data_IF_290922945785
#
_entry.id   IF_290922945785
#
_cell.length_a   1.000
_cell.length_b   1.000
_cell.length_c   1.000
_cell.angle_alpha   90.00
_cell.angle_beta   90.00
_cell.angle_gamma   90.00
#
_symmetry.space_group_name_H-M   'P 1'
#
loop_
_entity.id
_entity.type
_entity.pdbx_description
1 polymer ?
#
# COMPACT_ATOMS: atom_id res chain seq x y z
N UNK A 1 6.02 43.33 -60.49
CA UNK A 1 5.72 44.60 -60.26
C UNK A 1 5.15 44.40 -58.93
N UNK A 2 6.02 45.44 -57.98
CA UNK A 2 5.61 45.46 -57.24
C UNK A 2 5.78 44.77 -55.70
N UNK A 3 7.32 44.61 -55.13
CA UNK A 3 7.37 44.05 -53.77
C UNK A 3 6.62 44.45 -52.14
N UNK A 4 6.38 43.99 -51.35
CA UNK A 4 6.05 44.40 -50.02
C UNK A 4 6.66 43.37 -48.91
N UNK A 5 7.71 43.95 -48.24
CA UNK A 5 8.63 43.75 -46.95
C UNK A 5 7.74 43.72 -45.59
N UNK A 6 8.58 43.46 -44.81
CA UNK A 6 8.61 44.08 -43.18
C UNK A 6 7.85 43.30 -42.48
N UNK A 7 8.15 42.25 -41.33
CA UNK A 7 8.90 42.52 -40.24
C UNK A 7 9.47 41.31 -39.64
N UNK A 8 10.83 40.81 -39.01
CA UNK A 8 11.28 40.50 -38.11
C UNK A 8 11.28 41.06 -37.06
N UNK A 9 10.46 40.80 -35.76
CA UNK A 9 10.98 41.40 -34.61
C UNK A 9 12.00 40.14 -33.46
N UNK A 10 13.35 41.32 -33.51
CA UNK A 10 14.00 41.05 -32.47
C UNK A 10 13.90 41.62 -30.84
N UNK A 11 13.44 40.56 -29.62
CA UNK A 11 13.28 41.41 -29.00
C UNK A 11 14.57 41.35 -28.06
N UNK A 12 15.59 42.45 -27.87
CA UNK A 12 16.24 42.93 -27.30
C UNK A 12 15.93 42.98 -25.73
N UNK A 13 16.80 42.17 -24.34
CA UNK A 13 16.71 42.36 -23.36
C UNK A 13 17.88 42.76 -22.94
N UNK A 14 17.15 44.05 -22.60
CA UNK A 14 17.82 45.55 -21.47
C UNK A 14 17.99 44.73 -19.89
N UNK A 15 19.63 44.73 -20.04
CA UNK A 15 20.18 44.53 -18.29
C UNK A 15 19.85 46.10 -17.64
N UNK A 16 19.00 46.25 -16.19
CA UNK A 16 19.26 46.86 -15.40
C UNK A 16 20.17 46.51 -14.31
N UNK A 17 20.85 47.26 -14.26
CA UNK A 17 21.63 47.06 -12.90
C UNK A 17 21.39 47.99 -11.93
N UNK A 18 20.73 47.65 -11.01
CA UNK A 18 20.18 48.38 -10.12
C UNK A 18 21.11 48.28 -8.68
N UNK A 19 22.24 49.27 -8.34
CA UNK A 19 23.20 49.48 -7.46
C UNK A 19 22.19 49.80 -6.24
N UNK A 20 22.32 49.78 -5.31
CA UNK A 20 21.64 50.01 -4.02
C UNK A 20 22.78 49.97 -2.95
N UNK A 21 23.21 50.84 -2.09
CA UNK A 21 23.70 50.96 -1.18
C UNK A 21 23.19 50.62 -0.02
N UNK A 22 23.98 50.09 1.73
CA UNK A 22 23.54 50.65 2.93
C UNK A 22 22.23 50.44 3.14
N UNK A 23 22.25 49.59 4.05
CA UNK A 23 22.00 50.16 5.95
C UNK A 23 22.15 48.30 6.59
N UNK A 24 23.36 48.63 7.02
CA UNK A 24 23.38 47.43 8.57
C UNK A 24 22.88 47.83 9.57
N UNK A 25 21.43 46.82 9.92
CA UNK A 25 20.69 46.81 10.90
C UNK A 25 20.81 45.99 11.89
N UNK A 26 21.78 45.91 13.37
CA UNK A 26 22.17 44.43 13.72
C UNK A 26 20.47 44.25 14.35
N UNK A 27 20.01 42.86 13.75
CA UNK A 27 18.65 42.59 14.43
C UNK A 27 19.34 41.82 15.48
N UNK A 28 19.24 41.87 16.51
CA UNK A 28 19.22 40.30 17.44
C UNK A 28 18.32 39.34 16.97
N UNK A 29 18.51 38.40 16.38
CA UNK A 29 17.78 37.16 15.91
C UNK A 29 17.36 36.96 17.83
N UNK A 30 15.84 37.16 18.32
CA UNK A 30 15.40 36.88 19.66
C UNK A 30 15.60 35.06 19.38
N UNK A 31 16.57 34.35 19.93
CA UNK A 31 16.38 32.97 19.98
C UNK A 31 15.20 32.07 20.86
N UNK A 32 14.37 31.98 19.68
CA UNK A 32 12.86 31.34 19.64
C UNK A 32 13.49 30.27 20.10
N UNK A 33 12.85 29.29 20.99
CA UNK A 33 13.10 27.69 21.37
C UNK A 33 13.04 27.07 20.24
N UNK A 34 14.34 26.82 19.37
CA UNK A 34 13.98 25.79 18.85
C UNK A 34 13.92 24.51 19.07
N UNK A 35 12.58 23.96 19.15
CA UNK A 35 12.30 22.71 19.75
C UNK A 35 12.74 21.90 18.82
N UNK A 36 13.78 21.29 19.09
CA UNK A 36 14.64 20.52 18.73
C UNK A 36 13.41 19.48 18.75
N UNK A 37 13.12 19.11 17.67
CA UNK A 37 12.11 18.32 17.13
C UNK A 37 13.35 16.68 16.78
N UNK A 38 13.80 15.99 18.15
CA UNK A 38 14.60 15.30 17.59
C UNK A 38 13.69 14.50 16.98
N UNK A 39 14.00 14.29 15.54
CA UNK A 39 13.78 13.37 14.88
C UNK A 39 14.24 12.11 15.38
N UNK A 40 13.63 11.75 15.92
CA UNK A 40 13.94 10.01 16.41
C UNK A 40 13.52 9.16 15.70
N UNK A 41 14.49 8.66 14.28
CA UNK A 41 14.40 7.82 13.50
C UNK A 41 12.62 6.72 14.02
N UNK A 42 12.00 6.68 13.94
CA UNK A 42 10.67 6.32 13.93
C UNK A 42 11.06 4.68 13.60
N UNK A 43 11.08 3.93 14.67
CA UNK A 43 11.75 2.28 14.34
C UNK A 43 10.06 1.77 13.56
N UNK A 44 9.98 1.08 12.48
CA UNK A 44 9.36 0.32 11.84
C UNK A 44 9.36 -1.05 12.18
N UNK A 45 10.52 -1.43 13.38
CA UNK A 45 10.51 -2.50 13.54
C UNK A 45 9.18 -3.52 14.45
N UNK A 46 8.27 -2.61 14.98
CA UNK A 46 7.37 -3.31 15.97
C UNK A 46 6.35 -3.94 15.25
N UNK A 47 6.17 -3.20 13.82
CA UNK A 47 5.52 -3.93 12.48
C UNK A 47 5.88 -5.19 11.96
N UNK A 48 7.14 -5.44 12.08
CA UNK A 48 8.13 -5.88 11.38
C UNK A 48 7.69 -7.46 10.88
N UNK A 49 7.20 -7.84 12.06
CA UNK A 49 6.65 -9.50 12.62
C UNK A 49 5.40 -9.79 11.82
N UNK A 50 4.69 -8.74 12.27
CA UNK A 50 2.86 -8.92 11.93
C UNK A 50 2.72 -8.68 10.02
N UNK A 51 3.57 -7.77 9.77
CA UNK A 51 3.57 -7.67 8.32
C UNK A 51 4.39 -8.58 7.36
N UNK A 52 5.40 -9.42 7.66
CA UNK A 52 6.26 -10.29 7.43
C UNK A 52 4.94 -11.35 7.38
N UNK A 53 4.33 -11.95 8.50
CA UNK A 53 3.11 -12.74 8.27
C UNK A 53 2.06 -12.50 7.08
N UNK A 54 1.80 -11.41 7.44
CA UNK A 54 0.74 -10.84 6.40
C UNK A 54 1.02 -10.83 4.85
N UNK A 55 2.03 -10.55 4.46
CA UNK A 55 2.71 -10.10 3.07
C UNK A 55 2.67 -12.10 2.72
N UNK A 56 3.05 -12.78 3.19
CA UNK A 56 3.25 -14.17 3.17
C UNK A 56 1.67 -14.68 2.77
N UNK A 57 1.02 -14.24 3.92
CA UNK A 57 -0.49 -15.15 3.75
C UNK A 57 -1.01 -14.34 2.40
N UNK A 58 -1.43 -12.98 2.59
CA UNK A 58 -1.64 -12.16 1.22
C UNK A 58 -1.20 -13.23 -0.57
N UNK A 59 0.34 -13.17 0.12
CA UNK A 59 1.02 -14.02 -1.29
C UNK A 59 -0.03 -14.96 -1.53
N UNK A 60 -0.18 -15.97 -0.77
CA UNK A 60 -0.51 -17.34 -0.72
C UNK A 60 -2.19 -17.55 -1.61
N UNK A 61 -2.88 -16.43 -0.43
CA UNK A 61 -4.48 -16.48 -1.43
C UNK A 61 -4.97 -15.71 -2.64
N UNK A 62 -3.43 -15.17 -2.96
CA UNK A 62 -3.19 -14.53 -4.56
C UNK A 62 -2.89 -16.29 -5.38
N UNK A 63 -2.17 -17.13 -5.23
CA UNK A 63 -1.70 -18.13 -5.67
C UNK A 63 -3.12 -19.28 -5.37
N UNK A 64 -3.34 -19.59 -4.16
CA UNK A 64 -4.87 -19.86 -4.33
C UNK A 64 -6.32 -19.82 -5.34
N UNK A 65 -6.13 -18.19 -5.22
CA UNK A 65 -7.47 -17.73 -6.75
C UNK A 65 -6.76 -18.18 -8.00
N UNK A 66 -5.74 -17.71 -8.05
CA UNK A 66 -5.14 -18.50 -9.36
C UNK A 66 -5.57 -20.06 -9.78
N UNK A 67 -5.34 -20.47 -8.60
CA UNK A 67 -5.84 -21.97 -8.98
C UNK A 67 -7.35 -22.43 -8.88
N UNK A 68 -7.81 -22.04 -7.90
CA UNK A 68 -9.79 -21.56 -8.84
C UNK A 68 -9.84 -21.29 -9.89
N UNK A 69 -9.04 -20.30 -10.60
CA UNK A 69 -9.33 -19.90 -11.86
C UNK A 69 -8.82 -21.21 -13.15
N UNK A 70 -8.26 -22.36 -12.81
CA UNK A 70 -7.79 -23.34 -13.26
C UNK A 70 -9.40 -24.29 -13.44
N UNK A 71 -9.75 -24.52 -12.27
CA UNK A 71 -11.32 -24.84 -11.96
C UNK A 71 -12.26 -24.70 -12.63
N UNK A 72 -12.85 -23.25 -12.86
CA UNK A 72 -13.62 -22.77 -13.80
C UNK A 72 -13.39 -22.83 -15.09
N UNK A 73 -12.41 -23.25 -15.24
CA UNK A 73 -11.55 -22.97 -17.16
C UNK A 73 -11.60 -21.38 -17.57
N UNK A 74 -10.72 -20.39 -16.70
CA UNK A 74 -10.88 -19.03 -16.54
C UNK A 74 -9.45 -18.89 -16.80
N UNK A 75 -8.40 -19.97 -16.50
CA UNK A 75 -7.18 -19.41 -16.58
C UNK A 75 -6.54 -18.55 -17.11
N UNK A 76 -5.52 -17.69 -17.04
CA UNK A 76 -5.01 -16.60 -17.98
C UNK A 76 -6.20 -15.49 -18.41
N UNK A 77 -7.54 -15.66 -17.91
CA UNK A 77 -7.81 -14.43 -17.79
C UNK A 77 -8.05 -13.29 -16.99
N UNK A 78 -8.66 -12.67 -17.04
CA UNK A 78 -8.73 -11.19 -15.71
C UNK A 78 -9.04 -11.62 -14.40
N UNK A 79 -9.43 -12.76 -14.02
CA UNK A 79 -9.80 -13.35 -12.45
C UNK A 79 -8.25 -14.04 -12.47
N UNK A 80 -7.73 -14.42 -13.08
CA UNK A 80 -6.25 -15.27 -12.92
C UNK A 80 -5.09 -14.32 -12.61
N UNK A 81 -5.11 -12.85 -13.53
CA UNK A 81 -4.36 -11.70 -13.65
C UNK A 81 -4.51 -10.81 -12.37
N UNK A 82 -5.84 -11.18 -11.85
CA UNK A 82 -6.18 -10.36 -10.42
C UNK A 82 -5.35 -10.99 -9.79
N UNK A 83 -5.22 -12.47 -9.28
CA UNK A 83 -5.17 -13.55 -8.23
C UNK A 83 -3.23 -13.01 -8.28
N UNK A 84 -2.64 -12.84 -9.66
CA UNK A 84 -0.89 -13.00 -9.80
C UNK A 84 -1.07 -11.80 -9.03
N UNK A 85 -1.45 -10.63 -9.31
CA UNK A 85 -1.27 -9.12 -8.82
C UNK A 85 -1.59 -9.14 -6.83
N UNK A 86 -2.61 -10.11 -7.25
CA UNK A 86 -2.81 -10.02 -4.99
C UNK A 86 -1.41 -10.72 -4.58
N UNK A 87 -0.72 -11.97 -5.41
CA UNK A 87 0.82 -12.41 -5.04
C UNK A 87 1.63 -11.57 -4.75
N UNK A 88 1.77 -10.39 -6.25
CA UNK A 88 3.48 -9.50 -6.30
C UNK A 88 2.85 -8.73 -5.34
N UNK A 89 1.21 -8.10 -4.82
CA UNK A 89 1.02 -7.44 -3.45
C UNK A 89 1.64 -8.01 -2.00
N UNK A 90 1.76 -9.47 -1.63
CA UNK A 90 2.18 -10.09 -0.54
C UNK A 90 3.42 -10.22 -0.91
N UNK A 91 4.00 -10.37 -1.52
CA UNK A 91 5.56 -10.46 -1.75
C UNK A 91 6.02 -9.01 -1.54
N UNK A 92 5.84 -7.94 -2.32
CA UNK A 92 6.04 -6.65 -1.84
C UNK A 92 6.24 -6.29 -0.44
N UNK A 93 5.20 -7.07 0.62
CA UNK A 93 4.57 -6.43 1.63
C UNK A 93 5.69 -7.62 2.95
N UNK A 94 5.98 -8.68 1.99
CA UNK A 94 6.54 -9.47 3.04
C UNK A 94 8.04 -8.76 2.92
N UNK A 95 8.24 -8.28 1.46
CA UNK A 95 10.09 -7.60 1.42
C UNK A 95 10.17 -6.18 1.94
N UNK A 96 8.61 -5.52 2.30
CA UNK A 96 8.63 -4.32 3.24
C UNK A 96 9.13 -4.67 4.79
N UNK A 97 8.42 -5.86 5.21
CA UNK A 97 8.27 -6.53 6.50
C UNK A 97 10.02 -6.89 6.69
N UNK A 98 10.55 -7.48 5.87
CA UNK A 98 12.32 -7.47 6.11
C UNK A 98 13.17 -6.07 6.47
N UNK A 99 12.30 -5.21 5.63
CA UNK A 99 13.13 -4.07 5.74
C UNK A 99 12.84 -3.02 6.90
N UNK A 100 11.79 -3.11 7.62
CA UNK A 100 11.33 -2.28 8.87
C UNK A 100 12.63 -3.27 9.86
N UNK A 101 13.20 -3.97 9.94
CA UNK A 101 14.03 -4.45 10.80
C UNK A 101 15.91 -3.47 11.01
N UNK A 102 15.40 -2.79 9.73
CA UNK A 102 16.94 -1.72 9.88
C UNK A 102 16.41 -0.29 9.82
N UNK A 103 17.17 0.25 10.76
CA UNK A 103 16.93 1.76 10.69
C UNK A 103 17.37 2.20 9.68
N UNK A 104 18.11 2.10 8.71
CA UNK A 104 18.01 2.28 7.04
C UNK A 104 17.44 2.23 6.11
N UNK A 105 15.95 1.20 6.95
CA UNK A 105 15.17 0.24 5.90
C UNK A 105 13.86 1.18 5.31
N UNK A 106 14.07 2.52 5.99
CA UNK A 106 12.29 3.03 5.67
C UNK A 106 12.31 3.59 3.95
N UNK A 107 13.81 3.53 3.53
CA UNK A 107 13.65 3.97 1.95
C UNK A 107 12.72 2.42 1.27
N UNK A 108 13.41 1.39 1.83
CA UNK A 108 12.60 -0.04 1.24
C UNK A 108 11.76 -0.43 1.46
N UNK A 109 11.14 0.57 2.82
CA UNK A 109 9.62 0.14 3.61
C UNK A 109 8.69 0.69 2.52
N UNK A 110 8.99 1.89 2.08
CA UNK A 110 8.12 2.92 1.42
C UNK A 110 8.39 2.73 0.21
N UNK A 111 9.05 2.26 -0.85
CA UNK A 111 9.27 1.41 -2.18
C UNK A 111 8.16 -0.04 -2.35
N UNK A 112 8.65 -0.76 -1.28
CA UNK A 112 7.97 -2.02 -1.16
C UNK A 112 6.20 -1.94 -1.24
N UNK A 113 6.07 -0.65 0.11
CA UNK A 113 4.23 -0.35 0.34
C UNK A 113 4.13 -0.01 -0.74
N UNK A 114 4.57 0.70 -1.83
CA UNK A 114 4.02 1.87 -3.08
C UNK A 114 4.12 0.66 -3.91
N UNK A 115 4.30 -0.34 -4.57
CA UNK A 115 4.70 -1.16 -5.21
C UNK A 115 3.68 -2.05 -5.09
N UNK A 116 3.67 -2.80 -3.69
CA UNK A 116 2.24 -3.49 -3.09
C UNK A 116 0.81 -2.68 -3.48
N UNK A 117 0.49 -1.49 -3.54
CA UNK A 117 -0.44 -0.27 -3.69
C UNK A 117 -0.40 -0.61 -4.99
N UNK A 118 0.55 -0.40 -5.71
CA UNK A 118 0.35 -0.55 -7.38
C UNK A 118 0.48 -2.12 -8.00
N UNK A 119 0.65 -2.85 -7.47
CA UNK A 119 0.08 -4.45 -8.23
C UNK A 119 -1.35 -4.27 -7.46
N UNK A 120 -1.97 -3.93 -6.23
CA UNK A 120 -3.87 -3.89 -6.24
C UNK A 120 -4.06 -2.87 -7.21
N UNK A 121 -3.83 -2.33 -7.35
CA UNK A 121 -4.28 -1.24 -8.45
C UNK A 121 -4.33 -1.55 -9.84
N UNK A 122 -3.50 -2.28 -10.30
CA UNK A 122 -3.12 -3.23 -11.58
C UNK A 122 -4.66 -4.37 -11.49
N UNK A 123 -4.44 -4.97 -10.20
CA UNK A 123 -5.55 -6.08 -10.01
C UNK A 123 -7.12 -5.72 -10.16
N UNK A 124 -7.55 -4.54 -9.78
CA UNK A 124 -8.67 -3.56 -9.65
C UNK A 124 -9.18 -3.51 -11.30
N UNK A 125 -8.32 -3.43 -11.99
CA UNK A 125 -8.27 -3.00 -13.51
C UNK A 125 -8.52 -4.37 -14.16
N UNK A 126 -7.86 -5.33 -14.05
CA UNK A 126 -8.34 -7.44 -13.90
C UNK A 126 -9.56 -7.77 -13.43
N UNK A 127 -9.73 -6.84 -12.36
CA UNK A 127 -10.82 -7.79 -11.61
C UNK A 127 -12.55 -6.81 -12.40
N UNK A 128 -12.30 -5.69 -13.03
CA UNK A 128 -12.86 -4.78 -14.03
C UNK A 128 -13.14 -5.73 -15.41
N UNK A 129 -12.24 -6.38 -16.02
CA UNK A 129 -11.88 -6.90 -17.25
C UNK A 129 -12.95 -8.57 -16.72
N UNK A 130 -12.72 -8.90 -15.68
CA UNK A 130 -13.19 -10.23 -15.43
C UNK A 130 -14.52 -10.11 -15.01
N UNK A 131 -14.67 -9.68 -14.78
CA UNK A 131 -16.63 -9.09 -14.74
C UNK A 131 -16.85 -9.33 -16.68
N UNK A 132 -16.34 -8.52 -17.09
CA UNK A 132 -16.93 -8.90 -18.77
C UNK A 132 -16.54 -10.17 -19.63
N UNK A 133 -15.45 -10.86 -18.92
CA UNK A 133 -15.62 -12.11 -19.24
C UNK A 133 -16.18 -13.08 -18.83
N UNK A 134 -16.58 -13.00 -17.44
CA UNK A 134 -17.64 -13.81 -16.78
C UNK A 134 -18.89 -13.40 -17.85
N UNK A 135 -19.32 -12.71 -18.03
CA UNK A 135 -20.93 -12.36 -18.18
C UNK A 135 -20.80 -12.80 -19.80
N UNK A 136 -19.86 -13.00 -20.42
CA UNK A 136 -19.60 -13.84 -21.87
C UNK A 136 -19.96 -15.01 -21.97
N UNK A 137 -19.26 -16.07 -20.65
CA UNK A 137 -19.52 -17.16 -20.71
C UNK A 137 -20.40 -18.20 -19.47
N UNK A 138 -21.31 -18.26 -20.29
CA UNK A 138 -22.77 -19.12 -19.86
C UNK A 138 -22.21 -19.71 -18.36
N UNK A 139 -21.45 -20.30 -18.29
CA UNK A 139 -20.88 -21.12 -16.94
C UNK A 139 -20.59 -20.33 -15.83
N UNK A 140 -20.22 -19.14 -16.25
CA UNK A 140 -19.33 -18.29 -14.76
C UNK A 140 -20.17 -16.78 -15.23
N UNK A 141 -21.21 -16.84 -15.75
CA UNK A 141 -22.17 -15.47 -15.77
C UNK A 141 -22.61 -15.38 -14.15
N UNK A 142 -23.40 -16.24 -13.55
CA UNK A 142 -23.37 -16.39 -11.62
C UNK A 142 -22.53 -15.51 -11.37
N UNK A 143 -20.40 -15.67 -11.82
CA UNK A 143 -19.47 -15.20 -10.79
C UNK A 143 -19.84 -13.68 -11.61
N UNK A 144 -19.98 -13.05 -12.45
CA UNK A 144 -19.91 -11.74 -12.83
C UNK A 144 -20.51 -10.89 -11.49
N UNK A 145 -21.54 -10.61 -10.63
CA UNK A 145 -21.80 -9.79 -9.71
C UNK A 145 -20.56 -9.92 -8.61
N UNK A 146 -20.20 -11.18 -8.21
CA UNK A 146 -19.59 -11.68 -7.28
C UNK A 146 -18.07 -11.08 -7.40
N UNK A 147 -17.95 -11.21 -8.28
CA UNK A 147 -16.44 -10.40 -8.55
C UNK A 147 -16.11 -8.98 -8.84
N UNK A 148 -17.47 -7.92 -9.10
CA UNK A 148 -17.86 -7.06 -9.30
C UNK A 148 -17.91 -6.16 -7.50
N UNK A 149 -18.15 -7.37 -7.00
CA UNK A 149 -18.25 -6.72 -5.15
C UNK A 149 -16.88 -7.10 -4.82
N UNK A 150 -15.94 -7.59 -5.42
CA UNK A 150 -14.34 -7.49 -5.10
C UNK A 150 -13.61 -6.21 -5.53
N UNK A 151 -14.11 -5.26 -6.30
CA UNK A 151 -13.86 -3.99 -7.06
C UNK A 151 -13.45 -2.88 -6.20
N UNK A 152 -14.18 -2.94 -4.76
CA UNK A 152 -14.01 -1.45 -4.17
C UNK A 152 -13.33 -1.78 -3.47
N UNK A 153 -13.33 -3.09 -2.69
CA UNK A 153 -12.65 -3.35 -1.64
C UNK A 153 -11.24 -3.51 -2.04
N UNK A 154 -10.82 -4.06 -3.01
CA UNK A 154 -9.12 -3.70 -4.31
C UNK A 154 -8.66 -2.39 -4.05
N UNK A 155 -9.67 -1.75 -4.68
CA UNK A 155 -9.05 -0.18 -5.04
C UNK A 155 -8.92 0.57 -3.04
N UNK A 156 -9.57 -0.05 -2.82
CA UNK A 156 -10.09 0.47 -1.16
C UNK A 156 -8.47 0.09 -0.31
N UNK A 157 -8.10 -0.85 -0.49
CA UNK A 157 -6.71 -1.57 0.13
C UNK A 157 -5.64 -0.89 -0.64
N UNK A 158 -5.54 -1.00 -2.13
CA UNK A 158 -4.65 -0.62 -3.12
C UNK A 158 -3.99 1.08 -2.61
N UNK A 159 -4.97 1.99 -2.38
CA UNK A 159 -4.79 3.31 -2.49
C UNK A 159 -4.25 3.55 -0.68
N UNK A 160 -4.93 2.82 0.05
CA UNK A 160 -4.65 2.53 1.80
C UNK A 160 -3.32 2.19 1.99
N UNK A 161 -2.64 1.14 1.15
CA UNK A 161 -1.35 0.58 1.37
C UNK A 161 -0.47 1.48 0.19
N UNK A 162 -0.54 2.28 -0.78
CA UNK A 162 0.47 3.40 -1.20
C UNK A 162 0.28 4.58 -0.40
N UNK A 163 -0.71 5.30 0.11
CA UNK A 163 -0.24 5.98 1.51
C UNK A 163 0.05 5.81 2.59
N UNK A 164 0.08 4.29 3.14
CA UNK A 164 1.36 4.10 4.09
C UNK A 164 2.87 4.31 3.15
N UNK A 165 3.23 3.81 2.45
CA UNK A 165 4.35 3.88 1.63
C UNK A 165 4.47 5.43 1.61
N UNK A 166 3.57 6.60 0.90
CA UNK A 166 3.87 7.60 0.58
C UNK A 166 3.87 8.72 1.86
N UNK A 167 3.42 7.89 3.51
CA UNK A 167 3.24 8.35 4.33
C UNK A 167 4.70 8.38 4.50
N UNK A 168 5.66 7.46 4.67
CA UNK A 168 6.87 7.04 4.97
C UNK A 168 7.80 7.82 4.42
N UNK A 169 7.73 8.35 2.94
CA UNK A 169 8.37 9.09 2.15
C UNK A 169 8.38 10.73 2.63
N UNK A 170 7.20 11.18 2.68
CA UNK A 170 6.92 12.35 3.33
C UNK A 170 6.89 12.55 4.81
N UNK A 171 7.93 11.35 5.93
CA UNK A 171 8.11 11.50 6.86
C UNK A 171 6.86 11.81 7.75
N UNK A 172 5.97 11.71 7.52
CA UNK A 172 4.73 11.56 8.36
C UNK A 172 4.74 11.04 10.10
N UNK A 173 4.28 11.44 10.87
CA UNK A 173 4.07 10.47 12.10
C UNK A 173 3.93 9.40 11.65
N UNK A 174 4.79 8.28 12.52
CA UNK A 174 4.51 6.59 12.34
C UNK A 174 3.44 6.34 12.71
N UNK A 175 2.59 6.88 13.37
CA UNK A 175 1.30 6.79 13.66
C UNK A 175 0.28 6.64 12.62
N UNK A 176 0.36 7.48 11.57
CA UNK A 176 -0.32 8.06 10.36
C UNK A 176 -0.09 6.72 9.22
N UNK A 177 1.64 6.29 9.36
CA UNK A 177 1.55 5.04 8.52
C UNK A 177 0.90 3.65 9.11
N UNK A 178 0.88 3.34 10.81
CA UNK A 178 -0.09 2.70 11.38
C UNK A 178 -1.46 2.75 10.63
N UNK A 179 -1.99 3.68 10.64
CA UNK A 179 -3.64 3.90 10.04
C UNK A 179 -3.65 3.61 8.85
N UNK A 180 -3.28 4.18 8.11
CA UNK A 180 -2.87 3.53 6.51
C UNK A 180 -3.13 2.10 6.17
N UNK A 181 -2.34 1.46 7.10
CA UNK A 181 -2.37 -0.19 7.07
C UNK A 181 -3.37 -0.88 7.93
N UNK A 182 -3.80 -0.31 8.50
CA UNK A 182 -4.99 -0.21 9.20
C UNK A 182 -6.10 -0.64 8.22
N UNK A 183 -6.13 0.90 7.31
CA UNK A 183 -6.98 0.84 6.68
C UNK A 183 -7.36 -0.25 5.64
N UNK A 184 -5.71 0.04 4.82
CA UNK A 184 -5.73 -1.28 4.01
C UNK A 184 -5.89 -2.57 4.60
N UNK A 185 -5.70 -3.07 5.82
CA UNK A 185 -6.51 -4.52 6.23
C UNK A 185 -7.77 -4.26 6.80
N UNK A 186 -8.47 -3.69 6.99
CA UNK A 186 -9.70 -3.39 6.85
C UNK A 186 -10.48 -3.57 5.39
N UNK A 187 -9.93 -3.12 4.37
CA UNK A 187 -10.28 -3.46 3.10
C UNK A 187 -9.61 -4.78 2.42
N UNK A 188 -8.91 -5.28 3.10
CA UNK A 188 -9.00 -6.62 2.84
C UNK A 188 -9.59 -7.76 3.61
N UNK A 189 -10.11 -7.72 4.58
CA UNK A 189 -11.25 -7.82 5.10
C UNK A 189 -12.28 -8.23 4.54
N UNK A 190 -12.65 -6.95 4.15
CA UNK A 190 -13.91 -6.99 2.58
C UNK A 190 -13.60 -7.61 1.79
N UNK A 191 -12.32 -7.64 1.08
CA UNK A 191 -12.13 -8.23 -0.15
C UNK A 191 -12.16 -10.07 0.34
N UNK A 192 -11.32 -10.24 1.28
CA UNK A 192 -11.87 -11.77 1.85
C UNK A 192 -13.01 -12.37 1.76
N UNK A 193 -14.01 -11.54 2.25
CA UNK A 193 -15.49 -11.64 2.75
C UNK A 193 -15.94 -11.86 1.16
N UNK A 194 -15.83 -11.10 -0.10
CA UNK A 194 -16.54 -10.96 -0.75
C UNK A 194 -15.97 -12.55 -2.16
N UNK A 195 -14.59 -12.92 -1.52
CA UNK A 195 -14.55 -13.91 -2.39
C UNK A 195 -14.72 -15.27 -2.34
N UNK A 196 -15.28 -15.27 -0.51
CA UNK A 196 -15.50 -16.07 -0.03
C UNK A 196 -17.11 -16.71 -0.68
N UNK A 197 -17.70 -15.84 -1.12
CA UNK A 197 -18.89 -15.82 -2.36
C UNK A 197 -18.65 -16.34 -3.19
N UNK A 198 -17.36 -16.58 -4.20
CA UNK A 198 -17.47 -16.98 -5.56
C UNK A 198 -18.00 -18.16 -5.87
N UNK A 199 -17.87 -18.60 -4.42
CA UNK A 199 -18.93 -20.14 -5.06
C UNK A 199 -18.52 -20.74 -3.03
N UNK A 200 -19.62 -21.17 -2.58
CA UNK A 200 -20.18 -21.62 -1.35
C UNK A 200 -19.68 -22.77 -1.31
N UNK A 201 -19.35 -23.60 -1.99
CA UNK A 201 -19.09 -25.38 -1.75
C UNK A 201 -17.77 -25.74 -2.27
N UNK A 202 -16.90 -24.94 -3.47
CA UNK A 202 -15.81 -24.79 -3.69
C UNK A 202 -14.86 -25.19 -2.59
N UNK A 203 -13.64 -25.29 -2.55
CA UNK A 203 -12.91 -25.25 -1.45
C UNK A 203 -11.80 -24.13 -1.70
N UNK A 204 -11.47 -23.61 -2.70
CA UNK A 204 -10.25 -22.70 -3.14
C UNK A 204 -10.77 -21.30 -2.96
N UNK A 205 -12.11 -21.02 -2.98
CA UNK A 205 -12.55 -19.33 -2.34
C UNK A 205 -12.35 -19.32 -0.87
N UNK A 206 -12.74 -20.60 0.21
CA UNK A 206 -12.67 -20.24 1.23
C UNK A 206 -11.50 -20.14 1.62
N UNK A 207 -10.51 -21.20 1.36
CA UNK A 207 -9.28 -21.26 1.59
C UNK A 207 -8.31 -19.75 1.20
N UNK A 208 -8.64 -19.17 0.16
CA UNK A 208 -8.48 -17.80 -0.36
C UNK A 208 -8.63 -16.71 0.79
N UNK A 209 -9.97 -16.95 1.11
CA UNK A 209 -10.43 -16.32 1.93
C UNK A 209 -10.00 -15.36 3.11
N UNK A 210 -9.46 -17.21 3.35
CA UNK A 210 -9.46 -17.35 5.26
C UNK A 210 -7.74 -16.86 4.98
N UNK A 211 -7.04 -17.70 4.34
CA UNK A 211 -5.67 -16.52 4.35
C UNK A 211 -5.47 -15.24 4.10
N UNK A 212 -6.17 -14.82 3.33
CA UNK A 212 -6.52 -13.17 3.32
C UNK A 212 -7.26 -12.46 4.65
N UNK A 213 -8.28 -12.99 5.33
CA UNK A 213 -8.48 -12.61 6.73
C UNK A 213 -7.75 -12.94 7.56
N UNK A 214 -6.43 -13.58 7.66
CA UNK A 214 -4.98 -14.18 8.89
C UNK A 214 -4.13 -12.95 8.07
N UNK A 215 -3.99 -12.68 6.76
CA UNK A 215 -3.57 -11.23 6.18
C UNK A 215 -3.74 -10.30 6.66
N UNK A 216 -5.40 -10.08 6.75
CA UNK A 216 -5.80 -8.83 7.25
C UNK A 216 -5.66 -8.15 8.76
N UNK A 217 -6.16 -9.62 9.53
CA UNK A 217 -5.73 -9.36 10.89
C UNK A 217 -4.31 -9.20 11.50
N UNK A 218 -2.87 -9.88 10.16
CA UNK A 218 -1.85 -9.68 10.67
C UNK A 218 -1.35 -7.86 10.29
N UNK A 219 -1.87 -7.54 9.60
CA UNK A 219 -1.45 -5.70 9.08
C UNK A 219 -2.57 -5.11 9.75
N UNK A 220 -3.60 -5.26 10.45
CA UNK A 220 -4.19 -4.98 11.88
C UNK A 220 -3.26 -4.68 12.79
N UNK A 221 -2.91 -5.67 12.83
CA UNK A 221 -1.67 -5.89 14.19
C UNK A 221 -0.47 -4.89 14.49
N UNK A 222 0.26 -4.50 12.70
CA UNK A 222 1.50 -4.34 12.53
C UNK A 222 0.78 -2.25 12.60
N UNK A 223 -0.26 -2.56 11.71
CA UNK A 223 -0.93 -1.01 11.84
C UNK A 223 -1.13 -0.36 13.64
N UNK A 224 -1.80 -1.31 14.30
CA UNK A 224 -1.96 -1.07 15.96
C UNK A 224 -0.60 -0.60 16.78
N UNK A 225 0.24 -1.82 16.10
CA UNK A 225 1.96 -1.43 16.78
C UNK A 225 2.38 0.05 16.78
N UNK A 226 2.33 0.17 14.94
CA UNK A 226 2.78 1.73 14.87
C UNK A 226 2.33 3.05 15.41
N UNK A 227 0.74 2.60 15.41
CA UNK A 227 -0.26 3.51 16.37
C UNK A 227 0.18 3.81 17.84
N UNK A 228 0.58 2.65 18.15
CA UNK A 228 1.14 2.61 19.91
C UNK A 228 -0.55 1.64 20.71
N UNK A 229 -0.97 1.42 20.23
CA UNK A 229 -2.37 0.69 20.68
C UNK A 229 -1.50 -0.73 21.43
N UNK A 230 -1.09 -0.42 22.73
CA UNK A 230 -0.21 -1.91 23.36
C UNK A 230 -1.87 -2.30 24.05
N UNK A 231 -2.33 -3.06 23.67
CA UNK A 231 -3.90 -4.04 24.09
C UNK A 231 -2.73 -5.18 24.31
N UNK A 232 -1.61 -6.03 24.29
CA UNK A 232 -0.88 -6.80 24.05
C UNK A 232 -0.32 -7.04 25.60
N UNK A 233 -0.80 -8.01 26.53
CA UNK A 233 -0.26 -8.31 27.92
C UNK A 233 0.76 -8.64 27.66
N UNK A 234 2.03 -8.19 28.06
CA UNK A 234 3.06 -8.14 28.36
C UNK A 234 3.61 -9.70 28.63
N UNK A 235 4.11 -10.31 27.86
CA UNK A 235 4.69 -11.75 28.76
C UNK A 235 5.13 -12.05 29.98
N UNK A 236 4.14 -11.80 31.29
CA UNK A 236 4.93 -12.59 32.42
C UNK A 236 5.93 -13.16 31.89
N UNK A 237 7.23 -12.70 32.12
CA UNK A 237 8.24 -13.39 32.54
C UNK A 237 8.38 -14.09 33.70
N UNK A 238 9.01 -15.44 33.20
CA UNK A 238 9.21 -16.49 34.15
C UNK A 238 10.67 -15.72 34.93
N UNK A 239 10.06 -15.35 36.32
CA UNK A 239 11.35 -14.39 37.11
C UNK A 239 12.08 -16.22 37.61
N UNK A 240 13.15 -16.52 36.88
CA UNK A 240 14.41 -17.64 37.26
C UNK A 240 14.84 -16.47 38.52
N UNK A 241 14.11 -16.62 40.02
CA UNK A 241 15.02 -16.89 41.19
C UNK A 241 15.86 -17.66 41.26
N UNK A 242 17.18 -17.64 40.82
CA UNK A 242 18.29 -18.19 42.04
C UNK A 242 18.37 -18.71 43.20
N UNK A 243 17.92 -20.40 43.85
CA UNK A 243 18.10 -20.56 44.57
C UNK A 243 19.47 -21.44 44.17
#
# INVERSE_FOLDING_TARGET
MWTTNLLFSTFTILFHHVTSTTAFTTIHPHSFPTTSTTTKLYSLKPAAIPLMDSGKALARSGEILIDYTSTLNLYGGGLSAAGANIRNCGDAVAQAAASCRFKTGAELVCDELRNGGDSLKEAVDKLKLAVEECMVEERTVYLAPLVESTVNPMESSSIALEAAGASIQQRRPIADVGEELYKCACSLEQLAMAIQQFDVDAKEPKECSTRMMFASTKMKEAGDELRGKKDKPKPKGKSWIKG
#
